data_IF_179003656075
#
_entry.id   IF_179003656075
#
_cell.length_a   1.000
_cell.length_b   1.000
_cell.length_c   1.000
_cell.angle_alpha   90.00
_cell.angle_beta   90.00
_cell.angle_gamma   90.00
#
_symmetry.space_group_name_H-M   'P 1'
#
loop_
_entity.id
_entity.type
_entity.pdbx_description
1 polymer ?
#
# COMPACT_ATOMS: atom_id res chain seq x y z
N UNK A 1 4.43 -11.29 -7.88
CA UNK A 1 3.74 -10.01 -7.84
C UNK A 1 2.34 -9.79 -8.30
N UNK A 2 1.72 -8.85 -6.94
CA UNK A 2 0.43 -9.25 -7.19
C UNK A 2 -0.39 -7.65 -8.00
N UNK A 3 -0.11 -6.70 -7.74
CA UNK A 3 -0.77 -5.14 -7.97
C UNK A 3 0.40 -4.43 -8.00
N UNK A 4 0.34 -3.84 -8.92
CA UNK A 4 1.39 -2.09 -9.35
C UNK A 4 0.56 -1.17 -10.02
N UNK A 5 1.08 -0.22 -9.01
CA UNK A 5 0.38 1.27 -9.03
C UNK A 5 1.24 2.13 -9.85
N UNK A 6 1.25 2.54 -10.97
CA UNK A 6 1.70 4.10 -10.88
C UNK A 6 1.03 5.09 -10.16
N UNK A 7 1.79 5.65 -8.86
CA UNK A 7 0.95 6.58 -8.16
C UNK A 7 1.53 8.30 -8.24
N UNK A 8 0.87 9.15 -8.92
CA UNK A 8 0.84 10.23 -9.19
C UNK A 8 0.03 11.34 -7.89
N UNK A 9 1.26 11.99 -7.03
CA UNK A 9 0.59 13.20 -6.58
C UNK A 9 0.76 14.45 -6.78
N UNK A 10 -0.52 15.21 -7.23
CA UNK A 10 -0.09 16.67 -8.10
C UNK A 10 -0.09 17.55 -6.76
N UNK A 11 0.89 18.64 -7.56
CA UNK A 11 0.89 20.00 -6.56
C UNK A 11 -0.76 20.10 -5.59
N UNK A 12 -0.55 20.99 -4.55
CA UNK A 12 -2.00 21.02 -3.73
C UNK A 12 -2.41 22.08 -4.69
N UNK A 13 -3.85 21.96 -4.32
CA UNK A 13 -5.02 22.59 -5.24
C UNK A 13 -5.10 22.41 -7.12
N UNK A 14 -4.50 21.37 -7.41
CA UNK A 14 -4.52 20.63 -8.36
C UNK A 14 -5.50 19.69 -8.19
N UNK A 15 -6.97 19.71 -7.54
CA UNK A 15 -8.08 18.55 -7.34
C UNK A 15 -7.28 17.26 -6.63
N UNK A 16 -8.18 16.56 -6.89
CA UNK A 16 -8.38 14.93 -5.68
C UNK A 16 -6.88 14.50 -5.81
N UNK A 17 -5.85 14.53 -7.11
CA UNK A 17 -4.68 13.39 -6.62
C UNK A 17 -3.68 14.63 -5.77
N UNK A 18 -4.28 15.65 -5.30
CA UNK A 18 -3.15 16.27 -4.55
C UNK A 18 -3.90 16.28 -3.41
N UNK A 19 -4.56 15.72 -2.43
CA UNK A 19 -5.08 15.28 -1.40
C UNK A 19 -4.23 14.80 -0.43
N UNK A 20 -3.78 14.54 0.84
CA UNK A 20 -3.34 13.37 1.50
C UNK A 20 -3.72 12.11 1.06
N UNK A 21 -2.70 11.71 1.48
CA UNK A 21 -3.40 9.65 1.84
C UNK A 21 -3.48 9.45 2.83
N UNK A 22 -4.89 9.30 3.53
CA UNK A 22 -4.86 9.17 4.80
C UNK A 22 -4.18 7.87 5.28
N UNK A 23 -3.98 7.47 6.78
CA UNK A 23 -3.26 6.46 7.45
C UNK A 23 -4.44 5.09 7.06
N UNK A 24 -3.63 4.33 7.11
CA UNK A 24 -4.80 2.82 6.52
C UNK A 24 -3.44 1.76 6.62
N UNK A 25 -3.67 0.66 6.59
CA UNK A 25 -3.82 -0.62 6.36
C UNK A 25 -3.97 -1.50 5.14
N UNK A 26 -2.85 -1.67 4.12
CA UNK A 26 -3.39 -2.06 2.63
C UNK A 26 -4.07 -3.67 3.24
N UNK A 27 -3.48 -4.31 3.66
CA UNK A 27 -4.45 -5.84 4.41
C UNK A 27 -5.88 -5.99 3.76
N UNK A 28 -6.46 -4.65 4.95
CA UNK A 28 -8.18 -5.23 5.13
C UNK A 28 -8.68 -4.59 3.74
N UNK A 29 -8.46 -4.77 2.86
CA UNK A 29 -8.73 -4.79 1.30
C UNK A 29 -9.16 -5.18 0.23
N UNK A 30 -7.64 -5.96 0.53
CA UNK A 30 -7.34 -7.07 -0.11
C UNK A 30 -8.38 -8.48 -0.23
N UNK A 31 -8.63 -9.18 -1.30
CA UNK A 31 -9.30 -10.29 -1.16
C UNK A 31 -8.04 -11.87 -0.88
N UNK A 32 -7.41 -11.73 0.00
CA UNK A 32 -6.48 -12.93 0.39
C UNK A 32 -7.35 -13.23 1.79
N UNK A 33 -6.46 -14.14 2.21
CA UNK A 33 -6.51 -15.17 3.88
C UNK A 33 -5.87 -14.89 4.71
N UNK A 34 -4.68 -14.05 4.45
CA UNK A 34 -3.56 -13.80 5.23
C UNK A 34 -2.80 -12.49 4.69
N UNK A 35 -2.10 -11.75 5.88
CA UNK A 35 -1.49 -10.27 5.48
C UNK A 35 -0.20 -10.52 5.31
N UNK A 36 0.65 -11.80 5.17
CA UNK A 36 1.88 -12.37 4.73
C UNK A 36 2.30 -11.58 3.31
N UNK A 37 2.39 -9.98 3.32
CA UNK A 37 2.35 -9.04 1.78
C UNK A 37 3.87 -8.62 2.06
N UNK A 38 4.04 -7.66 1.18
CA UNK A 38 5.12 -6.47 1.60
C UNK A 38 4.89 -5.82 -0.08
N UNK A 39 4.74 -4.88 0.54
CA UNK A 39 4.36 -3.36 -0.92
C UNK A 39 6.01 -2.87 -0.79
N UNK A 40 6.40 -2.86 -2.24
CA UNK A 40 7.37 -1.84 -2.45
C UNK A 40 7.10 -0.53 -2.61
N UNK A 41 7.23 0.71 -2.12
CA UNK A 41 7.20 1.81 -2.86
C UNK A 41 8.43 2.70 -3.44
N UNK A 42 8.50 2.66 -4.80
CA UNK A 42 9.69 2.57 -5.61
C UNK A 42 9.45 4.46 -5.78
N UNK A 43 10.41 5.55 -5.77
CA UNK A 43 10.58 6.92 -5.98
C UNK A 43 10.89 6.70 -7.55
N UNK A 44 10.09 7.08 -8.65
CA UNK A 44 10.53 6.95 -9.62
C UNK A 44 11.12 8.70 -10.50
N UNK A 45 11.25 9.48 -9.46
CA UNK A 45 11.64 10.45 -9.77
C UNK A 45 11.99 11.09 -8.48
N UNK A 46 12.64 12.22 -8.28
CA UNK A 46 13.11 12.76 -7.02
C UNK A 46 11.93 13.23 -6.07
N UNK A 47 11.79 12.47 -4.69
CA UNK A 47 10.38 12.59 -3.97
C UNK A 47 11.17 13.42 -2.74
N UNK A 48 10.76 14.32 -2.36
CA UNK A 48 11.25 15.08 -1.55
C UNK A 48 10.20 15.00 -0.18
N UNK A 49 10.59 14.78 0.89
CA UNK A 49 9.56 14.73 2.54
C UNK A 49 8.47 15.90 1.66
N UNK A 50 8.10 17.20 1.83
CA UNK A 50 7.14 17.98 1.03
C UNK A 50 6.81 17.54 -0.31
N UNK A 51 6.62 16.71 -0.60
CA UNK A 51 6.13 15.96 -2.28
C UNK A 51 5.55 14.68 -1.60
N UNK A 52 5.05 14.74 -0.22
CA UNK A 52 4.44 13.54 0.18
C UNK A 52 4.86 12.50 -0.03
N UNK A 53 6.62 12.14 0.91
CA UNK A 53 7.07 10.72 0.67
C UNK A 53 6.18 10.48 1.98
N UNK A 54 5.98 9.00 2.34
CA UNK A 54 5.12 8.37 2.91
C UNK A 54 5.71 8.18 4.19
N UNK A 55 4.89 8.04 5.32
CA UNK A 55 5.16 8.17 6.88
C UNK A 55 4.18 6.89 6.78
N UNK A 56 5.17 6.45 8.33
CA UNK A 56 4.46 4.69 8.81
C UNK A 56 4.69 5.19 10.19
N UNK A 57 3.91 4.75 11.14
CA UNK A 57 3.27 4.20 12.45
C UNK A 57 4.61 2.97 12.62
N UNK A 58 5.48 3.73 13.25
CA UNK A 58 6.83 2.60 13.94
C UNK A 58 6.45 1.03 14.56
N UNK A 59 6.40 0.22 14.01
CA UNK A 59 6.00 -1.45 14.58
C UNK A 59 4.71 -1.32 14.17
N UNK A 60 3.67 -0.68 13.70
CA UNK A 60 2.41 -0.68 13.83
C UNK A 60 1.89 -2.16 13.32
N UNK A 61 2.64 -2.62 12.49
CA UNK A 61 2.21 -4.01 12.08
C UNK A 61 2.38 -5.15 12.92
N UNK A 62 3.03 -5.16 14.49
CA UNK A 62 3.04 -6.02 15.40
C UNK A 62 1.34 -5.93 15.90
N UNK A 63 0.58 -4.96 15.94
CA UNK A 63 -0.49 -4.60 16.24
C UNK A 63 -1.78 -5.28 15.74
N UNK A 64 -1.23 -6.20 14.93
CA UNK A 64 -2.53 -6.90 13.78
C UNK A 64 -3.56 -6.15 13.20
N UNK A 65 -4.70 -6.74 12.97
CA UNK A 65 -5.49 -5.65 12.24
C UNK A 65 -6.29 -4.70 12.76
N UNK A 66 -6.31 -3.22 12.29
CA UNK A 66 -7.23 -2.49 13.06
C UNK A 66 -8.15 -2.25 12.44
N UNK A 67 -8.54 -2.64 11.09
CA UNK A 67 -9.50 -2.50 10.44
C UNK A 67 -9.55 -1.58 8.91
N UNK A 68 -11.08 -1.40 8.27
CA UNK A 68 -10.66 -0.55 7.49
C UNK A 68 -10.85 1.14 7.37
N UNK A 69 -10.26 1.50 6.50
CA UNK A 69 -10.17 2.90 6.75
C UNK A 69 -10.81 3.33 5.28
N UNK A 70 -10.90 4.88 5.31
CA UNK A 70 -11.91 5.64 4.16
C UNK A 70 -13.12 4.31 3.73
N UNK A 71 -13.98 4.07 4.87
CA UNK A 71 -15.23 3.57 4.83
C UNK A 71 -16.48 4.35 4.71
N UNK A 72 -15.78 5.66 5.53
CA UNK A 72 -16.88 6.96 5.64
C UNK A 72 -15.96 8.13 5.48
N UNK A 73 -16.75 9.12 4.85
CA UNK A 73 -15.78 10.35 4.99
C UNK A 73 -15.06 11.52 6.14
N UNK A 74 -13.62 10.77 5.94
CA UNK A 74 -12.39 11.62 6.99
C UNK A 74 -12.59 10.60 8.46
N UNK A 75 -12.84 9.05 7.98
CA UNK A 75 -12.28 8.35 8.65
C UNK A 75 -10.75 7.89 8.48
N UNK A 76 -9.51 7.93 9.50
CA UNK A 76 -8.55 6.87 9.05
C UNK A 76 -8.05 6.32 10.69
N UNK A 77 -6.91 5.23 10.04
CA UNK A 77 -6.83 4.82 11.19
C UNK A 77 -6.80 5.45 12.71
N UNK A 78 -5.91 6.53 12.51
CA UNK A 78 -5.46 7.05 14.16
C UNK A 78 -7.14 7.75 14.40
N UNK A 79 -7.89 8.04 13.70
CA UNK A 79 -9.51 8.48 14.41
C UNK A 79 -10.25 7.42 14.90
N UNK A 80 -10.22 6.33 14.09
CA UNK A 80 -10.77 5.16 15.08
C UNK A 80 -9.77 4.35 15.87
N UNK A 81 -8.70 4.58 15.97
CA UNK A 81 -7.63 3.97 17.34
C UNK A 81 -7.10 5.13 17.76
N UNK A 82 -7.60 6.01 18.44
CA UNK A 82 -7.08 7.37 18.94
C UNK A 82 -5.44 7.00 19.88
N UNK A 83 -5.74 5.52 20.32
CA UNK A 83 -4.20 5.82 21.00
C UNK A 83 -2.85 5.23 20.52
N UNK A 84 -3.12 4.99 19.25
CA UNK A 84 -2.11 5.04 18.27
C UNK A 84 -1.66 6.39 17.95
N UNK A 85 -1.92 7.52 18.82
CA UNK A 85 -1.39 9.15 18.50
C UNK A 85 -0.18 9.04 19.90
N UNK A 86 0.23 7.91 20.52
CA UNK A 86 1.20 7.67 21.38
C UNK A 86 2.86 6.91 20.87
N UNK A 87 2.58 6.63 19.40
CA UNK A 87 3.20 5.66 19.03
C UNK A 87 3.83 6.83 17.76
N UNK A 88 5.24 6.44 18.03
CA UNK A 88 6.04 7.21 16.83
C UNK A 88 5.75 6.95 15.56
N UNK A 89 5.91 8.38 14.88
CA UNK A 89 5.56 8.16 13.06
C UNK A 89 7.04 8.10 12.73
N UNK A 90 6.81 7.43 11.61
CA UNK A 90 8.80 8.36 11.05
C UNK A 90 8.45 7.36 9.15
N UNK A 91 9.48 8.24 8.68
CA UNK A 91 9.31 8.43 7.39
C UNK A 91 9.72 9.83 7.25
N UNK A 92 8.98 9.97 5.84
CA UNK A 92 8.78 11.00 5.57
C UNK A 92 10.15 11.68 4.91
N UNK A 93 11.21 10.86 4.03
CA UNK A 93 12.48 10.80 3.37
C UNK A 93 12.90 11.65 2.10
N UNK A 94 13.47 11.95 2.17
CA UNK A 94 13.91 12.62 0.49
C UNK A 94 14.45 11.47 0.03
N UNK A 95 14.19 10.94 -1.28
CA UNK A 95 14.46 9.80 -1.77
C UNK A 95 14.60 10.22 -3.45
N UNK A 96 15.97 9.72 -3.89
CA UNK A 96 16.13 9.92 -5.12
C UNK A 96 15.83 8.89 -6.20
N UNK A 97 15.68 8.94 -7.21
CA UNK A 97 14.93 7.95 -8.56
C UNK A 97 15.53 6.89 -8.25
N UNK A 98 14.80 5.47 -8.08
CA UNK A 98 15.09 4.73 -7.61
C UNK A 98 15.00 3.90 -6.14
N UNK A 99 15.16 4.80 -5.18
CA UNK A 99 14.93 4.43 -3.93
C UNK A 99 13.67 4.21 -3.47
N UNK A 100 13.36 2.83 -2.55
CA UNK A 100 12.58 2.40 -2.14
C UNK A 100 12.38 2.62 -0.52
N UNK A 101 10.72 2.65 -0.32
CA UNK A 101 10.80 2.05 1.26
C UNK A 101 9.79 0.77 0.75
N UNK A 102 10.09 -0.04 2.05
CA UNK A 102 9.27 -1.44 1.93
C UNK A 102 8.61 -1.78 3.19
N UNK A 103 7.11 -1.67 3.20
CA UNK A 103 6.45 -1.95 4.11
C UNK A 103 5.70 -3.37 4.45
N UNK A 104 5.35 -3.52 5.23
CA UNK A 104 4.33 -4.62 5.21
C UNK A 104 2.74 -4.75 5.71
N UNK A 105 2.19 -5.05 4.89
CA UNK A 105 0.70 -5.17 4.62
C UNK A 105 -0.15 -4.58 5.96
N UNK A 106 0.36 -4.95 7.11
CA UNK A 106 -0.33 -4.42 8.57
C UNK A 106 0.41 -3.29 8.98
N UNK A 107 1.40 -2.39 8.13
CA UNK A 107 1.91 -1.17 8.65
C UNK A 107 1.04 -0.25 8.54
N UNK A 108 0.87 0.86 9.75
CA UNK A 108 -0.60 1.92 9.10
C UNK A 108 0.48 3.10 8.51
N UNK A 109 0.37 3.05 7.32
CA UNK A 109 0.79 4.26 6.32
C UNK A 109 0.41 5.18 6.25
N UNK A 110 0.29 6.10 5.84
CA UNK A 110 0.09 7.72 4.78
C UNK A 110 1.29 8.54 4.20
N UNK A 111 0.09 9.52 3.47
CA UNK A 111 1.63 10.32 3.02
C UNK A 111 0.47 11.77 2.60
N UNK A 112 1.72 12.87 3.43
CA UNK A 112 1.26 13.90 3.53
C UNK A 112 0.42 14.66 1.78
N UNK A 113 -0.33 16.00 1.78
CA UNK A 113 -0.42 16.01 0.44
C UNK A 113 1.60 16.88 0.08
N UNK A 114 1.00 16.62 -1.43
CA UNK A 114 2.81 17.72 -1.90
C UNK A 114 2.29 19.16 -1.91
N UNK A 115 3.11 19.77 -1.18
CA UNK A 115 2.74 21.09 -1.20
C UNK A 115 4.37 21.45 -1.41
N UNK A 116 4.89 21.10 -2.75
CA UNK A 116 6.13 20.99 -3.93
C UNK A 116 4.94 21.66 -5.47
N UNK A 117 6.13 22.39 -6.23
CA UNK A 117 5.49 22.80 -7.52
C UNK A 117 5.52 21.58 -8.48
N UNK A 118 5.59 20.92 -8.12
CA UNK A 118 5.62 19.54 -9.27
C UNK A 118 5.46 18.10 -9.18
N UNK A 119 4.76 17.48 -9.41
CA UNK A 119 4.02 15.96 -9.73
C UNK A 119 5.24 15.24 -8.85
N UNK A 120 4.92 14.35 -7.83
CA UNK A 120 5.61 13.10 -6.91
C UNK A 120 4.85 12.16 -8.26
N UNK A 121 6.20 11.18 -8.46
CA UNK A 121 6.05 10.03 -9.55
C UNK A 121 6.39 8.87 -8.68
N UNK A 122 5.83 7.93 -8.57
CA UNK A 122 6.08 6.98 -7.65
C UNK A 122 5.36 5.36 -8.15
N UNK A 123 6.11 4.43 -8.05
CA UNK A 123 5.64 3.14 -8.05
C UNK A 123 5.47 1.91 -7.21
N UNK A 124 4.02 1.18 -7.34
CA UNK A 124 3.85 -0.04 -6.29
C UNK A 124 4.62 -0.73 -6.41
N UNK A 125 4.58 -1.98 -6.08
CA UNK A 125 5.11 -3.39 -6.50
C UNK A 125 4.65 -4.14 -5.11
N UNK A 126 3.74 -4.83 -5.08
CA UNK A 126 3.47 -5.65 -3.86
C UNK A 126 2.97 -7.29 -4.17
N UNK A 127 3.95 -7.86 -3.26
CA UNK A 127 4.29 -9.22 -3.26
C UNK A 127 3.13 -9.42 -1.46
N UNK A 128 3.04 -10.96 -2.52
CA UNK A 128 2.24 -11.94 -1.01
C UNK A 128 2.67 -13.67 -1.37
N UNK A 129 2.22 -13.76 0.21
CA UNK A 129 2.63 -15.67 -0.09
C UNK A 129 2.03 -16.12 -0.93
N UNK A 130 3.09 -17.00 -2.27
CA UNK A 130 2.73 -17.69 -3.09
C UNK A 130 1.53 -18.87 -2.76
N UNK A 131 1.18 -18.92 -1.03
CA UNK A 131 -0.19 -19.60 -0.84
C UNK A 131 -0.99 -19.16 -0.15
N UNK A 132 -0.99 -17.83 -0.50
CA UNK A 132 -2.11 -17.25 0.28
C UNK A 132 -3.66 -17.40 -1.02
N UNK A 133 -4.74 -17.56 -0.05
CA UNK A 133 -6.11 -18.09 -0.81
C UNK A 133 -6.77 -17.02 -1.14
N UNK A 134 -7.77 -16.74 -2.48
CA UNK A 134 -8.60 -15.92 -3.00
C UNK A 134 -9.90 -16.30 -2.29
N UNK A 135 -10.19 -14.96 -1.47
CA UNK A 135 -11.44 -15.00 -0.90
C UNK A 135 -13.06 -14.79 -1.00
N UNK A 136 -12.59 -14.20 -2.23
CA UNK A 136 -13.76 -13.75 -3.37
C UNK A 136 -14.35 -12.67 -2.85
N UNK A 137 -13.62 -11.99 -2.10
CA UNK A 137 -14.08 -10.13 -1.61
C UNK A 137 -13.72 -9.40 -2.78
N UNK A 138 -14.66 -8.72 -2.90
CA UNK A 138 -14.17 -7.45 -3.84
C UNK A 138 -13.65 -6.51 -4.12
N UNK A 139 -12.57 -6.30 -4.54
CA UNK A 139 -11.58 -5.34 -5.03
C UNK A 139 -10.97 -5.23 -6.44
N UNK A 140 -11.34 -3.90 -7.05
CA UNK A 140 -11.45 -3.37 -8.38
C UNK A 140 -9.72 -4.09 -8.92
N UNK A 141 -8.69 -4.35 -8.67
CA UNK A 141 -7.14 -4.92 -8.96
C UNK A 141 -7.29 -6.08 -9.59
N UNK A 142 -8.44 -6.70 -8.50
CA UNK A 142 -8.68 -8.29 -9.08
C UNK A 142 -9.59 -8.31 -9.21
N UNK A 143 -10.95 -7.67 -9.54
CA UNK A 143 -12.43 -7.61 -10.07
C UNK A 143 -12.24 -8.49 -11.50
N UNK A 144 -11.90 -8.14 -12.32
CA UNK A 144 -11.89 -8.27 -13.58
C UNK A 144 -11.32 -9.64 -13.79
N UNK A 145 -10.66 -10.15 -12.87
CA UNK A 145 -10.01 -11.54 -13.07
C UNK A 145 -10.68 -12.59 -11.71
N UNK A 146 -11.44 -12.06 -11.38
CA UNK A 146 -12.47 -12.99 -10.13
C UNK A 146 -12.94 -14.29 -10.80
N UNK A 147 -13.62 -13.91 -12.07
CA UNK A 147 -14.09 -15.04 -12.85
C UNK A 147 -13.06 -16.79 -13.17
N UNK A 148 -11.87 -15.84 -13.23
CA UNK A 148 -10.72 -16.99 -13.29
C UNK A 148 -9.85 -17.48 -12.35
N UNK A 149 -10.19 -16.92 -11.18
CA UNK A 149 -9.95 -17.48 -9.71
C UNK A 149 -10.51 -18.34 -8.83
N UNK A 150 -10.61 -19.07 -8.01
CA UNK A 150 -11.24 -19.71 -7.62
C UNK A 150 -11.26 -19.91 -6.19
N UNK A 151 -12.52 -19.35 -5.30
CA UNK A 151 -12.53 -19.02 -3.94
C UNK A 151 -11.90 -19.98 -2.98
N UNK A 152 -11.02 -20.19 -1.91
CA UNK A 152 -10.15 -21.13 -1.13
C UNK A 152 -9.14 -21.56 -1.96
N UNK A 153 -8.63 -21.15 -2.90
CA UNK A 153 -7.20 -21.39 -3.55
C UNK A 153 -6.81 -20.12 -3.98
N UNK A 154 -4.81 -20.96 -3.94
CA UNK A 154 -4.18 -20.29 -4.11
C UNK A 154 -4.19 -19.24 -5.94
N UNK A 155 -3.90 -18.22 -5.86
CA UNK A 155 -4.08 -17.40 -7.03
C UNK A 155 -2.89 -17.99 -7.84
N UNK A 156 -3.39 -18.80 -8.80
CA UNK A 156 -3.03 -19.93 -9.91
C UNK A 156 -3.51 -18.38 -10.83
N UNK A 157 -3.12 -17.64 -11.69
CA UNK A 157 -2.92 -17.34 -12.75
C UNK A 157 -1.84 -16.26 -13.30
N UNK A 158 -1.83 -16.52 -14.65
CA UNK A 158 -0.86 -15.71 -15.18
C UNK A 158 -0.08 -14.28 -14.73
N UNK A 159 -1.15 -14.04 -14.23
CA UNK A 159 -1.29 -12.40 -14.00
C UNK A 159 -0.96 -12.38 -12.35
N UNK A 160 -0.77 -13.46 -11.49
CA UNK A 160 0.08 -13.73 -10.09
C UNK A 160 1.05 -14.59 -10.00
N UNK A 161 2.07 -13.67 -11.81
CA UNK A 161 3.46 -15.11 -11.23
C UNK A 161 4.47 -15.51 -9.79
N UNK A 162 4.70 -16.06 -9.84
CA UNK A 162 5.76 -16.81 -8.79
C UNK A 162 6.97 -15.84 -9.04
N UNK A 163 7.89 -15.44 -8.11
CA UNK A 163 8.56 -14.55 -7.89
C UNK A 163 9.71 -15.40 -7.53
N UNK A 164 10.80 -15.98 -7.72
CA UNK A 164 11.79 -16.55 -7.33
C UNK A 164 11.25 -18.68 -7.71
N UNK A 165 11.75 -19.09 -8.47
CA UNK A 165 11.23 -20.58 -8.30
C UNK A 165 12.75 -21.13 -7.85
N UNK A 166 12.28 -21.98 -6.97
CA UNK A 166 13.86 -22.98 -6.34
C UNK A 166 14.27 -23.72 -7.71
N UNK A 167 14.38 -23.71 -8.93
CA UNK A 167 15.07 -24.30 -10.16
C UNK A 167 16.40 -23.52 -10.59
N UNK A 168 16.86 -22.46 -9.92
CA UNK A 168 17.80 -21.98 -9.46
C UNK A 168 19.16 -22.28 -8.50
N UNK A 169 19.69 -23.28 -8.15
CA UNK A 169 20.43 -23.72 -7.18
C UNK A 169 21.31 -24.40 -8.40
#
# INVERSE_FOLDING_TARGET
>A
MQISNLLVKEPAGAGRHSEPTVYHQDFPWLPMDRSAMLTFWVALAPVTAEMGSLRFFDKSNALGLLGRSFVTDGDDIPTQHAWLTDQPVVGGYDLSPGDATVHHALTVHGAPKNSSSTARLSFTATYFDANALYTGAPYSQTDQLSQKLEVNRPFEHPAYPIVGSEETR
#
